data_IF_311223103021
#
_entry.id   IF_311223103021
#
_cell.length_a   1.000
_cell.length_b   1.000
_cell.length_c   1.000
_cell.angle_alpha   90.00
_cell.angle_beta   90.00
_cell.angle_gamma   90.00
#
_symmetry.space_group_name_H-M   'P 1'
#
loop_
_entity.id
_entity.type
_entity.pdbx_description
1 polymer ?
#
# COMPACT_ATOMS: atom_id res chain seq x y z
N UNK A 1 25.49 1.75 11.73
CA UNK A 1 24.77 2.61 13.14
C UNK A 1 23.30 2.25 13.78
N UNK A 2 23.12 1.88 14.20
CA UNK A 2 21.53 1.53 14.75
C UNK A 2 20.34 3.11 15.03
N UNK A 3 19.30 3.00 14.31
CA UNK A 3 18.72 4.30 14.36
C UNK A 3 18.59 4.66 16.17
N UNK A 4 18.21 5.85 16.26
CA UNK A 4 18.11 6.25 16.97
C UNK A 4 16.81 6.14 17.89
N UNK A 5 16.64 5.34 19.20
CA UNK A 5 15.45 4.84 19.74
C UNK A 5 14.52 5.92 20.28
N UNK A 6 14.74 6.97 20.07
CA UNK A 6 13.77 8.01 20.65
C UNK A 6 12.71 8.81 19.60
N UNK A 7 13.37 7.23 18.13
CA UNK A 7 11.37 7.65 17.50
C UNK A 7 10.88 6.84 17.24
N UNK A 8 10.86 6.00 18.77
CA UNK A 8 9.93 4.89 18.37
C UNK A 8 8.61 5.81 19.26
N UNK A 9 7.15 5.10 18.51
CA UNK A 9 6.33 6.02 18.72
C UNK A 9 6.01 6.86 17.88
N UNK A 10 6.53 7.46 17.28
CA UNK A 10 6.52 8.72 16.33
C UNK A 10 5.30 8.04 15.25
N UNK A 11 4.89 9.53 14.65
CA UNK A 11 3.79 9.42 13.43
C UNK A 11 3.81 10.89 12.90
N UNK A 12 3.50 10.07 11.49
CA UNK A 12 3.86 11.05 10.65
C UNK A 12 2.00 11.71 10.06
N UNK A 13 1.77 12.68 9.67
CA UNK A 13 0.52 12.94 9.38
C UNK A 13 0.01 12.09 8.62
N UNK A 14 -1.12 12.36 7.91
CA UNK A 14 -1.78 11.12 7.30
C UNK A 14 -1.33 12.07 5.43
N UNK A 15 -1.29 11.50 4.61
CA UNK A 15 -1.47 11.99 3.30
C UNK A 15 -2.20 12.12 2.74
N UNK A 16 -2.64 12.77 1.48
CA UNK A 16 -3.77 12.80 0.80
C UNK A 16 -4.91 11.76 0.40
N UNK A 17 -6.11 11.65 0.83
CA UNK A 17 -6.91 10.44 0.10
C UNK A 17 -6.51 9.87 -0.93
N UNK A 18 -6.22 8.52 -1.21
CA UNK A 18 -6.17 7.98 -2.58
C UNK A 18 -7.33 7.12 -3.01
N UNK A 19 -8.06 7.51 -4.24
CA UNK A 19 -8.66 6.41 -4.90
C UNK A 19 -7.79 6.04 -5.87
N UNK A 20 -8.68 4.54 -5.99
CA UNK A 20 -8.40 3.18 -6.00
C UNK A 20 -8.79 3.45 -7.60
N UNK A 21 -7.78 3.10 -8.56
CA UNK A 21 -8.31 3.30 -10.14
C UNK A 21 -7.78 1.58 -10.37
N UNK A 22 -9.07 1.47 -11.26
CA UNK A 22 -9.22 -0.15 -11.95
C UNK A 22 -7.52 0.15 -12.48
N UNK A 23 -7.27 0.86 -13.66
CA UNK A 23 -6.00 0.68 -14.39
C UNK A 23 -4.89 0.75 -13.14
N UNK A 24 -4.98 0.97 -12.26
CA UNK A 24 -3.27 0.99 -11.01
C UNK A 24 -3.56 0.01 -10.76
N UNK A 25 -4.99 -1.05 -10.41
CA UNK A 25 -5.19 -2.66 -10.11
C UNK A 25 -4.18 -3.47 -11.05
N UNK A 26 -5.18 -3.20 -12.17
CA UNK A 26 -4.65 -3.88 -13.56
C UNK A 26 -3.04 -3.82 -13.73
N UNK A 27 -2.26 -2.51 -13.73
CA UNK A 27 -0.99 -2.55 -13.69
C UNK A 27 -0.22 -3.42 -12.45
N UNK A 28 -1.10 -3.05 -11.52
CA UNK A 28 -0.26 -3.73 -10.36
C UNK A 28 -0.33 -5.04 -10.68
N UNK A 29 -1.47 -6.27 -10.84
CA UNK A 29 -1.64 -7.44 -11.50
C UNK A 29 -0.83 -8.17 -12.70
N UNK A 30 -0.56 -7.20 -13.56
CA UNK A 30 0.64 -8.02 -14.49
C UNK A 30 1.99 -7.45 -13.89
N UNK A 31 2.20 -6.74 -12.81
CA UNK A 31 3.95 -6.16 -12.30
C UNK A 31 3.97 -7.78 -11.37
N UNK A 32 2.94 -8.20 -10.67
CA UNK A 32 3.05 -9.24 -9.82
C UNK A 32 2.87 -10.37 -10.67
N UNK A 33 2.38 -10.59 -11.85
CA UNK A 33 2.53 -11.73 -12.70
C UNK A 33 1.13 -12.29 -12.13
N UNK A 34 -0.10 -11.71 -11.77
CA UNK A 34 -1.25 -12.09 -11.25
C UNK A 34 -1.98 -12.48 -12.44
N UNK A 35 -2.60 -13.07 -12.90
CA UNK A 35 -3.65 -13.00 -14.13
C UNK A 35 -5.01 -13.39 -14.06
N UNK A 36 -5.71 -13.20 -12.51
CA UNK A 36 -6.83 -13.30 -12.06
C UNK A 36 -7.60 -12.75 -13.08
N UNK A 37 -8.71 -13.11 -13.64
CA UNK A 37 -9.58 -11.67 -14.65
C UNK A 37 -10.48 -10.65 -14.03
N UNK A 38 -10.77 -11.10 -12.28
CA UNK A 38 -11.21 -10.79 -11.38
C UNK A 38 -10.30 -9.53 -11.64
N UNK A 39 -9.22 -8.85 -11.39
CA UNK A 39 -8.37 -7.81 -11.27
C UNK A 39 -8.55 -6.43 -12.70
N UNK A 40 -8.98 -7.41 -13.74
CA UNK A 40 -8.79 -6.54 -14.98
C UNK A 40 -10.56 -6.21 -15.42
N UNK A 41 -11.43 -7.42 -15.20
CA UNK A 41 -12.45 -7.30 -15.66
C UNK A 41 -13.90 -6.95 -14.45
N UNK A 42 -14.31 -5.99 -15.00
CA UNK A 42 -15.59 -5.75 -13.69
C UNK A 42 -16.83 -6.46 -14.14
N UNK A 43 -16.76 -7.82 -15.08
CA UNK A 43 -18.10 -9.02 -15.27
C UNK A 43 -17.59 -9.65 -14.51
N UNK A 44 -16.41 -9.92 -14.71
CA UNK A 44 -15.56 -11.29 -14.06
C UNK A 44 -15.45 -11.35 -12.44
N UNK A 45 -15.03 -9.94 -11.99
CA UNK A 45 -15.39 -9.40 -10.41
C UNK A 45 -16.52 -10.04 -10.36
N UNK A 46 -17.71 -9.32 -10.87
CA UNK A 46 -19.32 -9.74 -10.27
C UNK A 46 -19.60 -10.84 -10.26
N UNK A 47 -19.00 -11.43 -11.27
CA UNK A 47 -19.66 -13.14 -11.13
C UNK A 47 -19.01 -13.50 -10.25
N UNK A 48 -17.87 -13.52 -9.37
CA UNK A 48 -17.05 -13.81 -7.86
C UNK A 48 -17.89 -13.21 -6.96
N UNK A 49 -19.09 -12.19 -6.98
CA UNK A 49 -19.72 -11.32 -6.01
C UNK A 49 -18.85 -10.54 -5.32
N UNK A 50 -17.87 -9.74 -6.32
CA UNK A 50 -17.31 -8.73 -5.82
C UNK A 50 -18.22 -7.57 -6.45
N UNK A 51 -18.59 -6.21 -5.53
CA UNK A 51 -19.42 -5.11 -5.83
C UNK A 51 -18.40 -4.57 -7.24
N UNK A 52 -17.08 -4.57 -7.78
CA UNK A 52 -16.56 -4.05 -8.56
C UNK A 52 -14.99 -4.69 -8.20
N UNK A 53 -13.60 -4.17 -9.79
CA UNK A 53 -12.71 -5.05 -9.43
C UNK A 53 -11.98 -4.75 -8.12
N UNK A 54 -11.56 -6.14 -7.11
CA UNK A 54 -10.98 -5.93 -5.70
C UNK A 54 -9.56 -5.82 -6.55
N UNK A 55 -8.69 -5.04 -5.39
CA UNK A 55 -7.61 -4.82 -5.45
C UNK A 55 -6.60 -6.35 -5.15
N UNK A 56 -5.82 -6.69 -5.29
CA UNK A 56 -4.69 -7.87 -4.92
C UNK A 56 -4.72 -7.98 -3.71
N UNK A 57 -4.32 -8.38 -2.88
CA UNK A 57 -4.20 -8.48 -1.43
C UNK A 57 -2.32 -7.99 -1.10
N UNK A 58 -1.56 -7.16 -2.01
CA UNK A 58 -0.58 -6.78 -1.45
C UNK A 58 -0.50 -5.37 -2.62
N UNK A 59 -1.80 -5.16 -3.18
CA UNK A 59 -2.13 -3.89 -3.76
C UNK A 59 -1.76 -2.41 -2.88
N UNK A 60 -2.09 -2.94 -1.55
CA UNK A 60 -2.21 -1.66 -0.88
C UNK A 60 -0.81 -1.39 -0.44
N UNK A 61 0.35 -2.18 0.06
CA UNK A 61 1.44 -1.63 -0.14
C UNK A 61 2.02 -0.65 -1.36
N UNK A 62 1.51 -0.31 -2.66
CA UNK A 62 2.12 0.14 -3.73
C UNK A 62 1.47 1.63 -3.23
N UNK A 63 -0.10 1.81 -2.64
CA UNK A 63 0.08 2.98 -2.42
C UNK A 63 0.45 3.72 -0.97
N UNK A 64 0.21 3.35 -0.08
CA UNK A 64 1.26 3.04 1.12
C UNK A 64 2.40 3.77 1.28
N UNK A 65 3.52 3.06 0.30
CA UNK A 65 4.93 3.25 0.26
C UNK A 65 5.21 4.82 -0.31
N UNK A 66 4.14 5.63 -0.74
CA UNK A 66 4.38 6.54 -1.27
C UNK A 66 4.79 7.65 0.10
N UNK A 67 3.81 6.97 0.74
CA UNK A 67 3.55 7.88 2.60
C UNK A 67 5.25 7.78 3.57
N UNK A 68 5.47 6.11 3.19
CA UNK A 68 6.85 5.86 3.81
C UNK A 68 8.41 7.33 2.96
N UNK A 69 7.20 7.67 1.80
CA UNK A 69 8.49 8.70 1.60
C UNK A 69 8.97 9.37 2.36
N UNK A 70 7.87 10.03 3.37
CA UNK A 70 7.94 11.26 4.62
C UNK A 70 9.12 10.43 5.73
N UNK A 71 9.32 9.18 5.41
CA UNK A 71 10.60 8.68 6.86
C UNK A 71 11.57 8.46 5.78
N UNK A 72 11.48 7.56 5.07
CA UNK A 72 12.89 7.81 4.21
C UNK A 72 13.50 9.03 4.17
N UNK A 73 12.77 10.09 3.88
CA UNK A 73 13.46 11.54 3.43
C UNK A 73 13.69 12.19 4.71
N UNK A 74 13.16 11.80 6.02
CA UNK A 74 13.21 12.55 7.25
C UNK A 74 15.23 12.38 7.32
N UNK A 75 15.26 14.23 7.39
CA UNK A 75 16.70 13.65 7.88
C UNK A 75 16.96 14.15 9.55
N UNK A 76 16.29 13.70 10.48
CA UNK A 76 16.84 13.83 11.67
C UNK A 76 16.58 12.10 12.03
N UNK A 77 15.82 11.28 11.11
CA UNK A 77 15.55 9.55 11.01
C UNK A 77 17.74 9.52 10.63
N UNK A 78 17.90 10.18 9.98
CA UNK A 78 19.56 10.13 9.44
C UNK A 78 19.37 8.92 8.83
N UNK A 79 18.58 8.28 7.66
CA UNK A 79 18.29 6.67 7.23
C UNK A 79 18.97 6.87 5.85
N UNK A 80 19.59 5.51 5.97
CA UNK A 80 20.73 5.46 4.76
C UNK A 80 19.74 4.52 3.76
N UNK A 81 18.78 5.00 3.55
CA UNK A 81 18.20 3.46 2.41
C UNK A 81 18.79 2.97 1.80
N UNK A 82 19.73 2.96 1.06
CA UNK A 82 20.55 1.94 0.01
C UNK A 82 21.01 0.82 1.15
N UNK A 83 21.03 1.13 2.37
CA UNK A 83 21.19 -0.06 3.48
C UNK A 83 20.56 -0.81 3.97
N UNK A 84 19.18 -0.51 3.59
CA UNK A 84 17.62 -1.16 4.46
C UNK A 84 17.68 -2.17 3.84
N UNK A 85 16.96 -3.21 3.93
CA UNK A 85 16.54 -4.34 3.79
C UNK A 85 15.43 -5.07 4.22
N UNK A 86 14.30 -5.09 3.78
CA UNK A 86 12.83 -5.34 4.18
C UNK A 86 12.72 -6.37 4.61
N UNK A 87 12.54 -6.50 5.67
CA UNK A 87 12.26 -7.29 6.39
C UNK A 87 11.10 -8.76 7.17
N UNK A 88 10.16 -7.63 6.58
CA UNK A 88 8.56 -8.87 7.27
C UNK A 88 7.72 -7.37 6.70
N UNK A 89 6.57 -8.07 6.47
CA UNK A 89 5.53 -7.71 6.02
C UNK A 89 3.56 -8.32 6.40
N UNK A 90 3.11 -7.82 6.89
CA UNK A 90 2.06 -8.22 7.45
C UNK A 90 0.42 -6.99 6.47
N UNK A 91 -0.27 -7.71 6.59
CA UNK A 91 -1.38 -6.98 6.15
C UNK A 91 -2.55 -7.63 6.96
N UNK A 92 -3.25 -6.64 7.46
CA UNK A 92 -4.75 -7.09 8.30
C UNK A 92 -5.90 -6.15 7.64
N UNK A 93 -6.46 -7.31 7.11
CA UNK A 93 -8.21 -6.57 6.28
C UNK A 93 -9.37 -6.84 7.01
N UNK A 94 -10.06 -5.93 6.97
CA UNK A 94 -11.39 -5.53 7.88
C UNK A 94 -12.35 -5.67 6.63
N UNK A 95 -12.13 -5.53 5.36
CA UNK A 95 -12.69 -5.75 3.91
C UNK A 95 -11.65 -5.73 2.42
N UNK A 96 -11.87 -6.16 1.54
CA UNK A 96 -11.79 -6.22 0.51
C UNK A 96 -11.26 -4.96 -0.17
N UNK A 97 -10.48 -4.10 -0.67
CA UNK A 97 -10.41 -2.82 -1.65
C UNK A 97 -10.83 -3.08 -2.78
N UNK A 98 -11.44 -2.02 -3.34
CA UNK A 98 -12.31 -2.21 -4.30
C UNK A 98 -11.44 -0.85 -5.30
N UNK A 99 -12.10 -0.97 -7.01
CA UNK A 99 -11.87 0.31 -7.22
C UNK A 99 -13.16 1.40 -6.87
N UNK A 100 -12.37 2.48 -7.11
CA UNK A 100 -13.06 3.83 -6.23
C UNK A 100 -13.30 3.74 -5.26
N UNK A 101 -12.48 3.06 -4.03
CA UNK A 101 -12.30 3.21 -2.82
C UNK A 101 -11.26 4.23 -2.40
N UNK A 102 -12.25 5.23 -1.52
CA UNK A 102 -11.34 5.88 -0.74
C UNK A 102 -10.26 5.59 -0.16
N UNK A 103 -8.87 5.76 -0.26
CA UNK A 103 -8.00 5.07 0.76
C UNK A 103 -7.33 6.49 1.37
N UNK A 104 -7.49 6.50 3.04
CA UNK A 104 -6.38 7.86 3.45
C UNK A 104 -4.94 7.17 4.16
N UNK A 105 -4.04 7.31 4.02
CA UNK A 105 -2.67 6.66 4.46
C UNK A 105 -1.94 7.01 5.80
N UNK A 106 -1.41 6.70 6.97
CA UNK A 106 -0.87 7.35 7.53
C UNK A 106 0.66 6.24 7.82
N UNK A 107 1.73 6.61 8.47
CA UNK A 107 2.56 5.66 8.48
C UNK A 107 3.05 6.25 10.12
N UNK A 108 3.02 5.35 11.00
CA UNK A 108 4.04 5.13 12.52
C UNK A 108 4.38 3.80 12.85
N UNK A 109 4.95 3.85 13.88
CA UNK A 109 5.19 2.67 14.27
C UNK A 109 4.00 2.45 15.86
N UNK A 110 3.86 1.40 15.91
CA UNK A 110 3.16 0.71 17.26
C UNK A 110 4.06 0.74 17.96
#
# INVERSE_FOLDING_TARGET
MALDQSFVGRSYPPTDPYEVGREKIREFAVAVGDANPAYVDPEAAKALGHPDVPAPPTFVFAITFKAAGQVIEDPQLGLDYSRVVHGDQKFAYTRPVYAGDPCTRATGSR
#
